data_IF_841354305536
#
_entry.id   IF_841354305536
#
_cell.length_a   1.000
_cell.length_b   1.000
_cell.length_c   1.000
_cell.angle_alpha   90.00
_cell.angle_beta   90.00
_cell.angle_gamma   90.00
#
_symmetry.space_group_name_H-M   'P 1'
#
loop_
_entity.id
_entity.type
_entity.pdbx_description
1 polymer ?
#
# COMPACT_ATOMS: atom_id res chain seq x y z
N UNK A 1 -11.18 -52.21 35.59
CA UNK A 1 -11.42 -52.14 37.62
C UNK A 1 -10.11 -51.24 37.85
N UNK A 2 -10.66 -49.68 38.11
CA UNK A 2 -11.99 -49.45 38.71
C UNK A 2 -11.78 -48.13 38.07
N UNK A 3 -13.33 -47.48 37.71
CA UNK A 3 -14.11 -46.44 37.85
C UNK A 3 -13.61 -45.86 39.38
N UNK A 4 -14.00 -44.52 39.86
CA UNK A 4 -14.98 -43.24 40.06
C UNK A 4 -14.61 -41.96 40.28
N UNK A 5 -16.20 -41.77 39.58
CA UNK A 5 -16.37 -40.12 39.41
C UNK A 5 -16.52 -39.63 40.68
N UNK A 6 -16.46 -38.15 40.70
CA UNK A 6 -17.70 -37.32 42.00
C UNK A 6 -17.59 -36.27 41.15
N UNK A 7 -18.69 -35.36 40.81
CA UNK A 7 -19.01 -34.53 40.39
C UNK A 7 -18.79 -33.00 42.04
N UNK A 8 -18.72 -31.79 41.62
CA UNK A 8 -19.17 -30.73 42.70
C UNK A 8 -18.72 -29.30 41.44
N UNK A 9 -19.46 -28.23 41.10
CA UNK A 9 -21.19 -28.16 41.54
C UNK A 9 -20.98 -26.95 41.62
N UNK A 10 -21.10 -25.57 40.85
CA UNK A 10 -21.79 -24.20 40.94
C UNK A 10 -20.65 -23.06 41.38
N UNK A 11 -20.76 -22.55 39.95
CA UNK A 11 -21.47 -21.42 39.53
C UNK A 11 -20.91 -19.75 40.12
N UNK A 12 -21.43 -18.83 40.08
CA UNK A 12 -21.28 -17.32 40.38
C UNK A 12 -19.92 -16.93 40.99
N UNK A 13 -19.16 -16.12 39.54
CA UNK A 13 -19.59 -14.64 39.46
C UNK A 13 -19.50 -13.62 40.39
N UNK A 14 -19.00 -12.62 40.80
CA UNK A 14 -18.57 -11.72 41.17
C UNK A 14 -17.15 -11.36 42.41
N UNK A 15 -16.71 -10.83 42.55
CA UNK A 15 -16.32 -9.29 42.69
C UNK A 15 -15.17 -8.85 41.63
N UNK A 16 -15.57 -8.27 40.75
CA UNK A 16 -14.05 -7.23 40.26
C UNK A 16 -14.33 -5.92 41.36
N UNK A 17 -12.73 -6.18 41.58
CA UNK A 17 -12.11 -4.82 42.37
C UNK A 17 -10.34 -5.14 42.61
N UNK A 18 -9.52 -4.56 42.22
CA UNK A 18 -8.75 -3.76 41.29
C UNK A 18 -8.27 -4.17 40.58
N UNK A 19 -8.00 -3.27 39.09
CA UNK A 19 -7.26 -1.80 38.67
C UNK A 19 -5.71 -1.74 39.32
N UNK A 20 -4.98 -2.06 38.47
CA UNK A 20 -3.50 -1.46 38.10
C UNK A 20 -2.90 -0.73 39.16
N UNK A 21 -1.96 -1.31 39.24
CA UNK A 21 -0.38 -0.42 39.49
C UNK A 21 0.71 -1.05 38.47
N UNK A 22 1.55 -0.04 38.18
CA UNK A 22 1.88 -0.86 36.78
C UNK A 22 3.14 -1.43 36.29
N UNK A 23 3.52 -1.92 35.54
CA UNK A 23 5.16 -2.65 35.28
C UNK A 23 5.59 -1.84 34.99
N UNK A 24 7.31 -1.85 36.24
CA UNK A 24 8.65 -1.19 35.61
C UNK A 24 9.40 -2.35 35.25
N UNK A 25 9.89 -2.51 34.07
CA UNK A 25 11.01 -3.12 33.55
C UNK A 25 12.46 -2.71 34.57
N UNK A 26 13.16 -3.63 34.33
CA UNK A 26 14.52 -3.48 34.21
C UNK A 26 15.74 -3.47 35.76
N UNK A 27 16.43 -4.29 36.51
CA UNK A 27 17.44 -4.64 37.08
C UNK A 27 17.95 -3.80 37.63
N UNK A 28 17.82 -4.26 38.78
CA UNK A 28 19.33 -4.39 39.64
C UNK A 28 19.49 -5.36 40.85
N UNK A 29 20.56 -6.42 40.94
CA UNK A 29 20.52 -7.69 41.58
C UNK A 29 21.21 -6.68 43.20
N UNK A 30 20.49 -6.72 43.90
CA UNK A 30 21.30 -6.23 45.29
C UNK A 30 21.88 -7.27 46.06
N UNK A 31 23.64 -7.15 45.60
CA UNK A 31 24.16 -7.91 46.67
C UNK A 31 25.19 -6.87 47.82
N UNK A 32 24.68 -6.88 48.73
CA UNK A 32 25.59 -6.58 49.96
C UNK A 32 25.18 -5.35 50.73
N UNK A 33 25.28 -5.58 51.99
CA UNK A 33 24.78 -4.45 53.77
C UNK A 33 25.97 -3.16 53.63
N UNK A 34 26.34 -2.72 52.48
CA UNK A 34 26.72 -1.16 52.99
C UNK A 34 25.72 -0.60 51.56
N UNK A 35 24.81 0.76 51.89
CA UNK A 35 25.34 1.93 52.28
C UNK A 35 23.60 2.25 53.27
N UNK A 36 24.05 1.86 54.62
CA UNK A 36 23.09 2.34 55.92
C UNK A 36 23.15 3.86 55.57
N UNK A 37 22.09 4.37 55.95
CA UNK A 37 21.80 5.88 56.51
C UNK A 37 22.98 7.13 56.11
N UNK A 38 23.01 7.86 55.17
CA UNK A 38 23.18 9.38 56.01
C UNK A 38 22.20 10.28 55.61
N UNK A 39 21.54 10.18 56.93
CA UNK A 39 20.81 11.66 57.70
C UNK A 39 21.57 12.76 57.56
N UNK A 40 20.88 13.67 56.59
CA UNK A 40 21.50 14.87 56.95
C UNK A 40 20.56 16.07 56.90
N UNK A 41 19.43 16.84 57.39
CA UNK A 41 18.85 17.77 57.15
C UNK A 41 19.92 18.86 57.67
N UNK A 42 19.42 20.28 57.86
CA UNK A 42 18.45 20.82 57.72
C UNK A 42 18.90 22.25 56.86
N UNK A 43 17.82 23.31 56.57
CA UNK A 43 18.34 24.43 56.59
C UNK A 43 17.42 25.17 55.09
N UNK A 44 16.70 26.53 55.23
CA UNK A 44 16.47 27.62 55.13
C UNK A 44 15.82 27.95 53.78
N UNK A 45 14.69 28.93 53.57
CA UNK A 45 13.89 30.18 52.94
C UNK A 45 13.11 29.82 51.17
N UNK A 46 11.79 29.73 51.66
CA UNK A 46 11.19 30.14 50.19
C UNK A 46 11.91 31.77 49.91
N UNK A 47 12.10 32.07 48.69
CA UNK A 47 12.34 33.35 48.03
C UNK A 47 11.32 33.11 46.53
N UNK A 48 10.25 33.83 46.39
CA UNK A 48 9.41 33.84 46.25
C UNK A 48 9.74 34.84 45.03
N UNK A 49 10.38 34.57 43.36
CA UNK A 49 10.51 35.33 42.69
C UNK A 49 10.65 34.57 40.96
N UNK A 50 9.40 35.05 40.04
CA UNK A 50 9.82 35.00 38.82
C UNK A 50 8.55 34.11 37.69
N UNK A 51 7.31 34.52 37.72
CA UNK A 51 6.95 33.83 36.90
C UNK A 51 7.47 33.21 35.70
N UNK A 52 7.77 32.06 35.37
CA UNK A 52 8.75 31.48 34.62
C UNK A 52 7.37 30.87 33.25
N UNK A 53 7.59 32.13 32.46
CA UNK A 53 7.01 32.26 31.12
C UNK A 53 7.36 30.79 30.71
N UNK A 54 6.66 29.54 30.63
CA UNK A 54 7.32 28.59 30.14
C UNK A 54 7.35 28.81 28.07
N UNK A 55 8.54 28.85 28.06
CA UNK A 55 8.87 29.08 26.09
C UNK A 55 8.03 27.45 26.34
N UNK A 56 6.89 27.32 25.43
CA UNK A 56 6.58 26.01 24.98
C UNK A 56 6.99 25.50 23.53
N UNK A 57 8.72 25.01 23.78
CA UNK A 57 9.30 24.58 22.68
C UNK A 57 8.13 23.77 22.00
N UNK A 58 7.55 24.73 21.22
CA UNK A 58 6.64 23.54 19.98
C UNK A 58 7.76 22.22 20.15
N UNK A 59 7.30 21.11 20.09
CA UNK A 59 7.72 19.84 20.24
C UNK A 59 7.73 19.57 18.98
N UNK A 60 8.68 19.20 17.64
CA UNK A 60 8.40 18.98 16.59
C UNK A 60 7.97 17.50 17.12
N UNK A 61 6.69 17.08 16.82
CA UNK A 61 6.16 15.67 17.43
C UNK A 61 6.89 14.53 16.61
N UNK A 62 7.06 13.53 17.17
CA UNK A 62 7.50 12.30 16.39
C UNK A 62 7.42 11.91 15.03
N UNK A 63 8.15 11.95 14.61
CA UNK A 63 8.17 12.22 12.28
C UNK A 63 7.62 10.95 12.48
N UNK A 64 5.86 11.06 11.84
CA UNK A 64 5.43 10.47 11.39
C UNK A 64 5.49 9.32 10.61
N UNK A 65 5.65 7.83 10.35
CA UNK A 65 6.47 7.06 10.11
C UNK A 65 6.71 7.28 8.38
N UNK A 66 8.36 7.63 8.08
CA UNK A 66 8.84 7.42 6.94
C UNK A 66 9.11 6.73 6.72
N UNK A 67 8.15 5.54 6.42
CA UNK A 67 8.78 3.75 6.13
C UNK A 67 7.99 4.24 4.38
N UNK A 68 8.69 3.91 3.34
CA UNK A 68 8.62 3.94 2.21
C UNK A 68 7.70 2.86 1.76
N UNK A 69 6.42 3.12 0.94
CA UNK A 69 5.70 2.49 0.54
C UNK A 69 6.12 1.47 -0.22
N UNK A 70 6.17 0.19 0.43
CA UNK A 70 6.50 -1.08 -0.61
C UNK A 70 5.54 -1.62 -1.84
N UNK A 71 3.98 -1.05 -1.52
CA UNK A 71 3.38 -0.89 -2.78
C UNK A 71 2.96 0.48 -3.22
N UNK A 72 3.56 0.82 -4.92
CA UNK A 72 3.10 2.21 -5.06
C UNK A 72 1.57 2.53 -5.26
N UNK A 73 0.85 3.54 -4.51
CA UNK A 73 -0.18 3.93 -5.30
C UNK A 73 0.14 4.91 -6.20
N UNK A 74 -0.64 5.03 -7.18
CA UNK A 74 -1.31 5.35 -8.56
C UNK A 74 -1.59 7.22 -7.92
N UNK A 75 -0.38 8.31 -8.49
CA UNK A 75 -1.08 9.19 -8.23
C UNK A 75 -2.27 10.34 -9.07
N UNK A 76 -2.71 9.37 -10.37
CA UNK A 76 -3.39 10.22 -11.49
C UNK A 76 -4.62 9.34 -11.53
N UNK A 77 -5.70 9.51 -12.05
CA UNK A 77 -7.11 9.13 -11.85
C UNK A 77 -7.13 9.28 -13.66
N UNK A 78 -5.92 8.86 -14.27
CA UNK A 78 -5.87 9.28 -16.05
C UNK A 78 -6.42 7.64 -16.67
N UNK A 79 -7.59 7.61 -17.33
CA UNK A 79 -8.29 6.45 -18.35
C UNK A 79 -9.06 5.45 -17.05
N UNK A 80 -9.75 6.54 -16.03
CA UNK A 80 -10.40 5.51 -14.86
C UNK A 80 -12.06 5.39 -15.53
N UNK A 81 -11.91 5.99 -16.90
CA UNK A 81 -13.46 5.49 -17.74
C UNK A 81 -13.71 4.29 -18.26
N UNK A 82 -14.29 3.72 -18.00
CA UNK A 82 -15.21 2.20 -18.92
C UNK A 82 -15.09 2.64 -20.14
N UNK A 83 -14.88 1.17 -21.05
CA UNK A 83 -14.93 0.74 -22.37
C UNK A 83 -16.71 1.08 -22.64
N UNK A 84 -17.20 0.11 -22.15
CA UNK A 84 -18.78 0.79 -22.05
C UNK A 84 -19.24 2.16 -22.49
N UNK A 85 -18.29 2.83 -21.01
CA UNK A 85 -18.75 4.55 -21.31
C UNK A 85 -18.42 5.50 -21.99
N UNK A 86 -17.41 5.01 -22.42
CA UNK A 86 -17.17 5.70 -24.25
C UNK A 86 -17.76 5.16 -24.84
N UNK A 87 -17.79 3.82 -25.07
CA UNK A 87 -19.03 3.50 -26.15
C UNK A 87 -20.52 4.07 -26.03
N UNK A 88 -20.95 4.10 -25.08
CA UNK A 88 -22.44 5.03 -24.81
C UNK A 88 -22.16 6.54 -24.84
N UNK A 89 -20.93 7.07 -24.60
CA UNK A 89 -20.71 8.15 -25.23
C UNK A 89 -21.11 8.76 -26.33
N UNK A 90 -20.33 7.93 -26.78
CA UNK A 90 -19.82 8.14 -28.56
C UNK A 90 -21.47 7.93 -29.53
N UNK A 91 -22.06 6.60 -28.94
CA UNK A 91 -23.45 6.45 -29.31
C UNK A 91 -24.47 7.33 -29.05
N UNK A 92 -24.49 8.39 -27.80
CA UNK A 92 -25.25 9.76 -27.43
C UNK A 92 -24.58 10.68 -28.55
N UNK A 93 -23.93 11.04 -29.22
CA UNK A 93 -23.59 11.89 -29.38
C UNK A 93 -24.02 11.84 -30.80
N UNK A 94 -23.81 10.18 -31.95
CA UNK A 94 -24.01 10.53 -32.86
C UNK A 94 -25.27 10.32 -33.50
N UNK A 95 -26.14 9.20 -32.41
CA UNK A 95 -27.65 8.62 -32.55
C UNK A 95 -28.36 9.98 -32.23
N UNK A 96 -28.01 10.32 -31.07
CA UNK A 96 -28.88 11.59 -29.87
C UNK A 96 -28.60 13.33 -29.88
N UNK A 97 -27.34 13.56 -30.84
CA UNK A 97 -26.78 14.50 -31.60
C UNK A 97 -26.79 15.48 -30.32
N UNK A 98 -26.15 14.74 -28.93
CA UNK A 98 -26.07 15.21 -27.81
C UNK A 98 -24.59 16.05 -27.90
N UNK A 99 -24.65 17.22 -27.16
CA UNK A 99 -23.01 18.35 -27.13
C UNK A 99 -22.44 17.41 -26.37
N UNK A 100 -20.51 17.15 -26.84
CA UNK A 100 -19.75 16.63 -26.21
C UNK A 100 -19.36 16.52 -24.82
N UNK A 101 -19.88 18.40 -24.21
CA UNK A 101 -19.52 18.46 -23.42
C UNK A 101 -20.75 18.36 -22.18
N UNK A 102 -21.86 18.30 -22.64
CA UNK A 102 -22.99 17.35 -21.98
C UNK A 102 -22.43 15.70 -21.56
N UNK A 103 -22.83 14.89 -22.51
CA UNK A 103 -21.90 13.90 -22.81
C UNK A 103 -21.12 13.37 -21.57
N UNK A 104 -19.71 14.01 -21.70
CA UNK A 104 -18.78 14.18 -20.76
C UNK A 104 -19.36 14.11 -19.12
N UNK A 105 -19.98 15.41 -18.75
CA UNK A 105 -20.45 15.44 -17.59
C UNK A 105 -21.67 14.12 -17.04
N UNK A 106 -22.58 13.30 -18.52
CA UNK A 106 -23.47 12.58 -18.01
C UNK A 106 -22.71 11.07 -17.75
N UNK A 107 -21.65 11.04 -18.61
CA UNK A 107 -20.83 9.33 -18.60
C UNK A 107 -19.52 9.89 -17.81
N UNK A 108 -19.26 10.63 -17.08
CA UNK A 108 -18.15 11.13 -16.33
C UNK A 108 -17.03 11.09 -16.95
N UNK A 109 -16.55 11.41 -18.61
CA UNK A 109 -15.40 11.55 -19.37
C UNK A 109 -14.87 13.14 -19.96
N UNK A 110 -13.69 13.35 -19.31
CA UNK A 110 -13.28 14.43 -19.47
C UNK A 110 -13.57 14.70 -21.62
N UNK A 111 -14.74 15.88 -21.17
CA UNK A 111 -14.47 16.47 -23.18
C UNK A 111 -13.15 16.30 -24.17
N UNK A 112 -12.53 16.45 -23.46
CA UNK A 112 -10.67 16.19 -24.58
C UNK A 112 -10.85 14.75 -24.77
N UNK A 113 -11.03 14.17 -24.07
CA UNK A 113 -10.54 12.92 -24.22
C UNK A 113 -12.01 11.91 -25.11
N UNK A 114 -13.01 12.34 -24.93
CA UNK A 114 -13.85 12.04 -26.09
C UNK A 114 -13.76 12.81 -27.55
N UNK A 115 -13.30 14.01 -27.67
CA UNK A 115 -12.88 14.57 -28.74
C UNK A 115 -11.74 13.56 -28.99
N UNK A 116 -10.92 13.35 -28.82
CA UNK A 116 -9.78 12.75 -28.90
C UNK A 116 -10.36 11.49 -29.58
N UNK A 117 -10.73 10.62 -28.92
CA UNK A 117 -10.75 9.21 -29.57
C UNK A 117 -12.24 9.06 -30.61
N UNK A 118 -13.31 10.50 -30.92
CA UNK A 118 -13.65 10.00 -32.07
C UNK A 118 -12.73 10.80 -33.53
N UNK A 119 -11.91 11.44 -33.04
CA UNK A 119 -11.15 11.50 -33.85
C UNK A 119 -10.34 10.47 -34.29
N UNK A 120 -9.70 10.15 -33.21
CA UNK A 120 -9.05 8.73 -33.70
C UNK A 120 -9.70 7.40 -34.22
N UNK A 121 -10.74 7.50 -33.92
CA UNK A 121 -11.85 6.34 -34.73
C UNK A 121 -11.80 5.06 -33.70
N UNK A 122 -10.97 5.41 -32.38
CA UNK A 122 -10.96 4.52 -30.91
C UNK A 122 -11.79 4.08 -29.78
N UNK A 123 -12.41 3.38 -29.65
CA UNK A 123 -13.44 3.39 -28.70
C UNK A 123 -12.83 2.37 -27.04
N UNK A 124 -11.85 1.83 -27.78
CA UNK A 124 -11.10 1.00 -26.39
C UNK A 124 -9.78 1.62 -25.50
N UNK A 125 -9.61 1.74 -24.45
CA UNK A 125 -9.09 2.29 -23.23
C UNK A 125 -7.76 2.08 -23.88
N UNK A 126 -6.69 2.48 -24.43
CA UNK A 126 -5.55 2.34 -24.97
C UNK A 126 -4.54 1.96 -23.37
N UNK A 127 -3.45 1.22 -23.69
CA UNK A 127 -2.49 1.17 -22.98
C UNK A 127 -1.55 3.14 -22.35
N UNK A 128 -1.54 2.93 -21.19
CA UNK A 128 -1.17 4.15 -20.66
C UNK A 128 0.48 4.29 -20.64
N UNK A 129 1.38 3.03 -20.68
CA UNK A 129 2.34 2.74 -21.10
C UNK A 129 2.80 3.06 -22.59
N UNK A 130 4.19 1.99 -22.99
CA UNK A 130 5.03 1.86 -24.19
C UNK A 130 4.05 0.77 -24.96
N UNK A 131 3.61 1.43 -26.14
CA UNK A 131 3.32 -0.04 -26.84
C UNK A 131 4.09 -1.06 -27.57
N UNK A 132 3.64 -2.36 -27.29
CA UNK A 132 3.92 -3.17 -27.77
C UNK A 132 5.12 -3.22 -28.88
N UNK A 133 6.47 -3.97 -29.07
CA UNK A 133 6.82 -3.70 -30.09
C UNK A 133 6.41 -4.89 -31.29
N UNK A 134 6.23 -5.93 -30.61
CA UNK A 134 5.78 -6.87 -31.72
C UNK A 134 4.09 -7.08 -31.57
N UNK A 135 3.31 -8.12 -32.90
CA UNK A 135 2.04 -7.92 -32.86
C UNK A 135 1.66 -9.19 -31.78
N UNK A 136 0.79 -9.48 -31.13
CA UNK A 136 -0.21 -10.37 -30.59
C UNK A 136 0.40 -11.89 -30.92
N UNK A 137 0.37 -12.17 -32.64
CA UNK A 137 0.66 -13.29 -32.97
C UNK A 137 2.13 -13.69 -33.16
N UNK A 138 2.85 -12.66 -33.11
CA UNK A 138 3.94 -12.45 -33.10
C UNK A 138 4.58 -13.18 -31.60
N UNK A 139 4.14 -12.58 -30.65
CA UNK A 139 4.37 -12.71 -29.08
C UNK A 139 3.96 -14.17 -28.70
N UNK A 140 3.02 -14.55 -29.28
CA UNK A 140 2.57 -15.88 -29.40
C UNK A 140 3.16 -16.73 -29.81
N UNK A 141 3.95 -16.75 -30.70
CA UNK A 141 4.85 -17.71 -31.52
C UNK A 141 6.19 -17.39 -30.83
N UNK A 142 6.80 -16.38 -30.27
CA UNK A 142 7.74 -16.25 -29.63
C UNK A 142 8.05 -16.63 -27.65
N UNK A 143 6.79 -16.99 -27.58
CA UNK A 143 6.35 -16.95 -26.00
C UNK A 143 6.51 -18.54 -25.99
N UNK A 144 5.42 -19.41 -27.42
CA UNK A 144 5.69 -21.10 -27.58
C UNK A 144 6.92 -21.50 -27.79
N UNK A 145 7.63 -20.80 -28.48
CA UNK A 145 8.73 -21.22 -28.80
C UNK A 145 10.32 -21.08 -27.38
N UNK A 146 10.04 -20.02 -26.93
CA UNK A 146 10.69 -20.18 -25.62
C UNK A 146 9.90 -20.89 -24.49
N UNK A 147 8.92 -21.44 -24.09
CA UNK A 147 8.26 -22.36 -23.25
C UNK A 147 9.30 -23.84 -23.97
N UNK A 148 9.41 -23.51 -24.98
CA UNK A 148 9.23 -25.32 -25.96
C UNK A 148 11.05 -25.21 -25.42
N UNK A 149 11.70 -24.54 -25.77
CA UNK A 149 13.32 -24.68 -25.58
C UNK A 149 13.54 -24.89 -23.86
N UNK A 150 12.81 -23.77 -23.07
CA UNK A 150 13.37 -23.86 -21.96
C UNK A 150 12.68 -25.23 -21.33
N UNK A 151 11.96 -26.33 -21.80
CA UNK A 151 11.95 -27.68 -21.14
C UNK A 151 12.83 -28.37 -21.89
N UNK A 152 13.64 -28.10 -22.65
CA UNK A 152 15.04 -28.84 -23.10
C UNK A 152 15.90 -28.47 -22.15
N UNK A 153 16.72 -30.19 -22.04
CA UNK A 153 17.59 -30.17 -21.08
C UNK A 153 18.14 -28.97 -19.91
N UNK A 154 18.88 -27.68 -20.07
CA UNK A 154 19.50 -27.50 -18.78
C UNK A 154 18.10 -25.66 -18.87
N UNK A 155 17.30 -25.98 -19.61
CA UNK A 155 16.74 -24.35 -19.89
C UNK A 155 17.51 -23.08 -20.73
N UNK A 156 16.30 -22.15 -21.15
CA UNK A 156 16.81 -21.28 -21.33
C UNK A 156 17.49 -20.04 -20.75
N UNK A 157 18.88 -19.17 -20.47
CA UNK A 157 19.61 -18.48 -20.41
C UNK A 157 18.96 -17.43 -20.31
N UNK A 158 19.30 -16.02 -19.14
CA UNK A 158 18.57 -14.67 -19.55
C UNK A 158 19.28 -13.98 -20.92
N UNK A 159 20.53 -15.00 -20.72
CA UNK A 159 21.66 -13.79 -22.04
C UNK A 159 20.55 -14.44 -23.57
N UNK A 160 20.53 -15.79 -23.40
CA UNK A 160 19.99 -16.43 -24.75
C UNK A 160 18.52 -15.95 -24.65
N UNK A 161 17.76 -15.55 -24.02
CA UNK A 161 16.38 -14.95 -24.48
C UNK A 161 16.54 -13.81 -24.45
N UNK A 162 17.35 -12.87 -24.62
CA UNK A 162 18.20 -11.32 -25.24
C UNK A 162 18.26 -11.75 -26.63
N UNK A 163 19.20 -13.04 -26.84
CA UNK A 163 19.62 -12.87 -28.42
C UNK A 163 18.76 -13.42 -29.02
N UNK A 164 17.56 -14.40 -28.78
CA UNK A 164 17.16 -15.18 -29.38
C UNK A 164 15.06 -13.58 -29.84
N UNK A 165 15.33 -13.12 -28.66
CA UNK A 165 14.46 -11.72 -29.10
C UNK A 165 15.11 -10.66 -29.97
N UNK A 166 16.16 -10.71 -29.73
CA UNK A 166 16.61 -9.85 -30.73
C UNK A 166 17.22 -10.47 -31.98
N UNK A 167 17.30 -11.39 -32.02
CA UNK A 167 17.35 -11.75 -33.67
C UNK A 167 15.46 -12.31 -34.53
N UNK A 168 14.86 -12.34 -33.66
CA UNK A 168 13.43 -12.61 -34.39
C UNK A 168 13.07 -11.08 -35.04
N UNK A 169 13.62 -10.15 -33.28
CA UNK A 169 12.88 -8.51 -33.85
C UNK A 169 13.71 -8.26 -35.18
N UNK A 170 14.96 -8.61 -35.60
CA UNK A 170 15.45 -8.47 -37.00
C UNK A 170 14.73 -9.02 -37.74
N UNK A 171 14.68 -10.32 -37.62
CA UNK A 171 13.68 -11.72 -39.19
C UNK A 171 12.89 -10.79 -39.20
N UNK A 172 12.01 -10.58 -38.60
CA UNK A 172 10.73 -9.91 -38.40
C UNK A 172 10.21 -8.28 -38.78
N UNK A 173 11.14 -7.53 -38.86
CA UNK A 173 11.38 -6.25 -39.26
C UNK A 173 10.66 -5.46 -40.15
#
# INVERSE_FOLDING_TARGET
MFSVIINFGLRQAWLNRYILTPPITSYKVIHSLRDILYICAPFFVPVSVGESVQIVRKGIGPSENRTMPRNYIRKTNKNSWTQENMRNAINAILKENKSIRKVGREYGIPESTIRKRINQKQTQPGNLGRNAVFSQEQEAELVEYIINMSQTYFGITQMQLRKIAFDFAELKK
#
